data_IF_239138918882
#
_entry.id   IF_239138918882
#
_cell.length_a   1.000
_cell.length_b   1.000
_cell.length_c   1.000
_cell.angle_alpha   90.00
_cell.angle_beta   90.00
_cell.angle_gamma   90.00
#
_symmetry.space_group_name_H-M   'P 1'
#
loop_
_entity.id
_entity.type
_entity.pdbx_description
1 polymer ?
#
# COMPACT_ATOMS: atom_id res chain seq x y z
N UNK A 1 21.17 2.97 -69.93
CA UNK A 1 20.59 4.17 -69.62
C UNK A 1 20.26 3.42 -67.72
N UNK A 2 20.62 3.19 -67.27
CA UNK A 2 20.13 2.99 -65.96
C UNK A 2 18.99 3.45 -64.90
N UNK A 3 18.16 3.28 -64.89
CA UNK A 3 16.60 3.51 -64.05
C UNK A 3 17.12 3.18 -62.81
N UNK A 4 17.72 4.46 -62.09
CA UNK A 4 17.88 5.10 -60.42
C UNK A 4 16.37 3.73 -59.69
N UNK A 5 16.81 2.85 -58.99
CA UNK A 5 15.35 2.37 -57.89
C UNK A 5 15.49 3.65 -57.13
N UNK A 6 14.13 4.36 -57.03
CA UNK A 6 13.50 4.94 -56.21
C UNK A 6 13.52 4.41 -54.92
N UNK A 7 14.47 5.55 -54.22
CA UNK A 7 14.90 5.31 -52.46
C UNK A 7 13.66 5.46 -51.65
N UNK A 8 12.30 6.25 -52.18
CA UNK A 8 10.99 6.44 -51.48
C UNK A 8 9.99 5.11 -51.55
N UNK A 9 10.10 4.30 -51.86
CA UNK A 9 9.35 2.97 -51.81
C UNK A 9 8.43 3.18 -50.42
N UNK A 10 7.22 3.89 -50.37
CA UNK A 10 6.36 3.46 -49.01
C UNK A 10 5.96 2.46 -48.47
N UNK A 11 6.73 1.70 -48.18
CA UNK A 11 6.51 0.27 -47.45
C UNK A 11 5.15 0.61 -46.41
N UNK A 12 4.60 -0.16 -46.45
CA UNK A 12 3.16 -0.35 -45.22
C UNK A 12 3.85 -0.97 -44.65
N UNK A 13 4.20 -0.37 -43.27
CA UNK A 13 4.39 -1.14 -41.66
C UNK A 13 3.22 -2.45 -41.74
N UNK A 14 3.44 -3.31 -41.46
CA UNK A 14 2.46 -4.26 -40.74
C UNK A 14 1.86 -3.63 -39.55
N UNK A 15 0.51 -3.88 -39.25
CA UNK A 15 0.18 -3.41 -38.46
C UNK A 15 0.76 -4.51 -37.22
N UNK A 16 1.15 -3.48 -36.09
CA UNK A 16 1.99 -4.27 -34.69
C UNK A 16 0.78 -3.76 -33.85
N UNK A 17 0.65 -4.70 -32.64
CA UNK A 17 0.09 -4.20 -31.84
C UNK A 17 0.60 -3.16 -30.69
N UNK A 18 0.19 -1.68 -30.38
CA UNK A 18 0.82 -0.92 -29.74
C UNK A 18 0.51 -0.84 -28.50
N UNK A 19 -0.46 -2.03 -28.02
CA UNK A 19 -0.48 -2.10 -26.39
C UNK A 19 0.35 -2.99 -25.86
N UNK A 20 1.38 -2.49 -25.20
CA UNK A 20 2.27 -3.21 -24.89
C UNK A 20 2.28 -3.67 -23.40
N UNK A 21 1.51 -3.05 -22.92
CA UNK A 21 0.89 -3.30 -21.11
C UNK A 21 -0.52 -3.20 -21.02
N UNK A 22 -0.47 -4.51 -20.71
CA UNK A 22 -1.66 -4.83 -20.19
C UNK A 22 -2.09 -4.48 -19.20
N UNK A 23 -2.90 -3.28 -18.11
CA UNK A 23 -3.31 -3.43 -16.63
C UNK A 23 -3.61 -4.53 -16.03
N UNK A 24 -2.77 -5.46 -15.55
CA UNK A 24 -2.89 -6.28 -14.38
C UNK A 24 -2.43 -6.33 -13.17
N UNK A 25 -2.74 -7.38 -12.12
CA UNK A 25 -1.48 -7.40 -11.04
C UNK A 25 -0.61 -8.14 -11.34
N UNK A 26 0.46 -7.25 -10.92
CA UNK A 26 1.90 -8.21 -11.24
C UNK A 26 2.85 -8.65 -9.84
N UNK A 27 3.85 -9.39 -9.95
CA UNK A 27 4.46 -9.47 -9.13
C UNK A 27 3.47 -10.71 -8.10
N UNK A 28 3.91 -10.84 -6.46
CA UNK A 28 3.65 -11.58 -6.03
C UNK A 28 1.75 -11.73 -5.37
N UNK A 29 1.61 -10.44 -5.89
CA UNK A 29 0.47 -10.52 -5.53
C UNK A 29 -0.59 -11.04 -6.98
N UNK A 30 0.09 -11.63 -8.08
CA UNK A 30 -0.16 -12.21 -8.90
C UNK A 30 -1.27 -13.20 -9.07
N UNK A 31 -0.26 -14.37 -7.90
CA UNK A 31 -0.48 -15.66 -7.52
C UNK A 31 -1.51 -15.72 -6.36
N UNK A 32 -1.67 -14.87 -5.16
CA UNK A 32 -2.32 -14.87 -4.23
C UNK A 32 -3.99 -14.24 -4.24
N UNK A 33 -4.40 -15.63 -3.67
CA UNK A 33 -6.27 -15.49 -3.33
C UNK A 33 -6.76 -15.49 -2.49
N UNK A 34 -5.80 -15.33 -1.25
CA UNK A 34 -6.16 -15.31 0.45
C UNK A 34 -5.83 -13.55 0.10
N UNK A 35 -7.47 -13.45 1.39
CA UNK A 35 -7.64 -11.55 1.30
C UNK A 35 -6.25 -10.68 2.26
N UNK A 36 -6.25 -11.67 3.52
CA UNK A 36 -5.01 -11.23 4.42
C UNK A 36 -3.66 -11.23 3.61
N UNK A 37 -3.07 -12.04 2.66
CA UNK A 37 -2.24 -12.25 1.99
C UNK A 37 -1.88 -11.24 0.91
N UNK A 38 -2.63 -10.44 0.25
CA UNK A 38 -2.92 -9.80 -0.86
C UNK A 38 -3.03 -8.13 -0.05
N UNK A 39 -3.37 -8.39 1.31
CA UNK A 39 -3.24 -6.95 2.44
C UNK A 39 -2.15 -6.70 2.46
N UNK A 40 -0.95 -7.99 2.95
CA UNK A 40 -0.28 -7.56 3.18
C UNK A 40 0.89 -6.95 1.91
N UNK A 41 0.47 -7.31 1.03
CA UNK A 41 1.29 -6.77 -0.16
C UNK A 41 1.38 -4.96 -0.32
N UNK A 42 0.29 -4.97 -0.10
CA UNK A 42 -0.14 -2.84 0.44
C UNK A 42 0.56 -2.81 1.65
N UNK A 43 0.03 -3.36 3.02
CA UNK A 43 0.70 -3.15 4.31
C UNK A 43 1.97 -4.18 4.64
N UNK A 44 3.13 -3.88 4.15
CA UNK A 44 4.14 -5.06 4.27
C UNK A 44 4.72 -4.68 5.69
N UNK A 45 5.38 -5.82 6.71
CA UNK A 45 5.37 -5.87 7.79
C UNK A 45 6.30 -5.13 8.30
N UNK A 46 7.71 -4.70 7.40
CA UNK A 46 8.16 -3.59 7.03
C UNK A 46 7.58 -2.40 7.52
N UNK A 47 6.32 -2.00 6.61
CA UNK A 47 5.82 -0.44 7.39
C UNK A 47 5.24 -0.69 8.32
N UNK A 48 4.71 -1.44 8.86
CA UNK A 48 3.66 -2.05 10.59
C UNK A 48 5.24 -1.50 11.70
N UNK A 49 6.45 -2.00 11.18
CA UNK A 49 7.58 -1.98 12.12
C UNK A 49 8.20 -0.72 12.20
N UNK A 50 7.97 0.09 11.37
CA UNK A 50 8.70 1.53 11.20
C UNK A 50 7.39 2.27 11.83
N UNK A 51 5.96 1.67 12.06
CA UNK A 51 5.01 2.51 12.80
C UNK A 51 5.13 2.69 14.36
N UNK A 52 4.96 1.08 14.51
CA UNK A 52 5.73 0.97 16.13
C UNK A 52 6.73 1.51 16.44
N UNK A 53 8.56 1.86 15.51
CA UNK A 53 8.98 2.20 15.81
C UNK A 53 8.78 3.42 16.36
N UNK A 54 8.74 4.75 15.23
CA UNK A 54 8.24 5.82 15.61
C UNK A 54 7.08 6.02 16.62
N UNK A 55 6.29 5.35 16.95
CA UNK A 55 5.42 5.79 17.89
C UNK A 55 5.85 5.20 19.06
N UNK A 56 6.64 4.58 19.51
CA UNK A 56 7.71 4.09 20.66
C UNK A 56 8.28 5.35 21.07
N UNK A 57 9.18 5.81 19.80
CA UNK A 57 10.14 6.76 20.10
C UNK A 57 9.08 8.31 20.61
N UNK A 58 7.86 8.33 19.99
CA UNK A 58 7.14 9.48 20.23
C UNK A 58 6.79 9.10 21.76
N UNK A 59 6.19 7.99 22.25
CA UNK A 59 6.00 7.85 23.15
C UNK A 59 7.26 8.04 24.53
N UNK A 60 8.07 7.31 24.34
CA UNK A 60 9.02 7.82 25.02
C UNK A 60 9.92 8.96 25.63
N UNK A 61 8.97 10.35 24.37
CA UNK A 61 9.65 11.62 24.34
C UNK A 61 8.09 12.45 25.00
N UNK A 62 6.75 11.86 25.77
CA UNK A 62 5.79 12.04 26.31
C UNK A 62 5.88 11.35 27.62
N UNK A 63 6.68 10.07 27.71
CA UNK A 63 6.38 9.89 28.76
C UNK A 63 6.48 10.55 30.53
N UNK A 64 7.24 11.19 30.59
CA UNK A 64 8.12 11.95 31.54
C UNK A 64 6.33 12.83 31.83
N UNK A 65 5.87 12.93 31.07
CA UNK A 65 4.21 14.12 31.71
C UNK A 65 3.17 13.07 32.12
N UNK A 66 3.47 11.52 31.95
CA UNK A 66 2.09 11.03 32.93
C UNK A 66 2.50 10.16 34.22
N UNK A 67 2.09 10.33 34.87
CA UNK A 67 2.10 9.61 36.19
C UNK A 67 1.76 8.10 35.77
N UNK A 68 1.00 7.94 35.31
CA UNK A 68 0.62 6.08 35.18
C UNK A 68 1.58 5.70 33.96
N UNK A 69 2.06 4.58 33.99
CA UNK A 69 2.49 3.69 33.27
C UNK A 69 1.89 3.18 32.19
N UNK A 70 0.81 2.96 32.39
CA UNK A 70 -0.17 2.45 31.63
C UNK A 70 -0.99 3.21 30.41
N UNK A 71 -0.52 5.17 30.69
CA UNK A 71 -0.86 5.59 29.88
C UNK A 71 -0.07 5.67 28.50
N UNK A 72 1.50 5.46 29.05
CA UNK A 72 2.65 5.84 28.28
C UNK A 72 3.68 4.27 27.94
N UNK A 73 2.60 3.10 27.72
CA UNK A 73 2.47 1.83 27.45
C UNK A 73 3.19 1.78 25.70
N UNK A 74 4.27 0.88 26.33
CA UNK A 74 4.71 1.03 24.56
C UNK A 74 3.27 0.08 23.68
N UNK A 75 3.77 0.21 22.31
CA UNK A 75 2.65 -0.34 21.12
C UNK A 75 3.16 -1.38 20.57
N UNK A 76 2.92 -2.77 20.22
CA UNK A 76 3.30 -3.99 19.69
C UNK A 76 2.49 -3.48 18.12
N UNK A 77 2.94 -4.86 17.14
CA UNK A 77 2.66 -4.56 15.93
C UNK A 77 1.35 -5.12 15.74
N UNK A 78 1.28 -6.00 16.41
CA UNK A 78 -1.00 -6.84 16.88
C UNK A 78 -1.62 -5.34 17.13
N UNK A 79 -1.02 -4.52 17.98
CA UNK A 79 -2.22 -3.67 18.18
C UNK A 79 -1.88 -2.66 16.88
N UNK A 80 -1.16 -2.06 16.14
CA UNK A 80 -1.12 -1.43 15.19
C UNK A 80 -2.11 -1.86 14.21
N UNK A 81 -1.71 -3.59 13.77
CA UNK A 81 -2.89 -4.07 12.83
C UNK A 81 -4.57 -4.31 13.28
N UNK A 82 -4.33 -4.43 14.69
CA UNK A 82 -5.93 -4.20 15.62
C UNK A 82 -6.50 -2.78 15.07
N UNK A 83 -5.79 -1.41 15.20
CA UNK A 83 -6.00 -0.33 14.70
C UNK A 83 -6.68 0.12 13.50
N UNK A 84 -5.53 -0.45 12.61
CA UNK A 84 -5.59 -0.69 11.19
C UNK A 84 -7.32 -1.27 10.71
N UNK A 85 -7.51 -2.34 11.42
CA UNK A 85 -8.52 -3.79 11.46
C UNK A 85 -10.18 -2.65 11.81
N UNK A 86 -9.53 -1.75 13.13
CA UNK A 86 -10.89 -0.94 13.48
C UNK A 86 -11.29 0.10 12.50
N UNK A 87 -10.29 0.83 12.09
CA UNK A 87 -10.09 1.78 11.15
C UNK A 87 -11.20 0.99 9.77
N UNK A 88 -10.97 0.01 9.01
CA UNK A 88 -11.20 -0.52 7.97
C UNK A 88 -12.94 -0.61 8.63
N UNK A 89 -12.84 -0.84 9.45
CA UNK A 89 -14.33 -1.26 9.99
C UNK A 89 -15.15 -0.04 10.42
N UNK A 90 -14.75 1.07 11.21
CA UNK A 90 -15.13 2.18 11.01
C UNK A 90 -15.12 2.94 9.27
N UNK A 91 -14.77 2.47 8.60
CA UNK A 91 -15.02 2.91 6.91
C UNK A 91 -16.23 2.39 6.65
N UNK A 92 -16.41 1.11 6.84
CA UNK A 92 -17.45 0.45 6.37
C UNK A 92 -19.13 0.99 7.24
N UNK A 93 -18.69 1.52 8.11
CA UNK A 93 -19.96 1.80 9.40
C UNK A 93 -20.45 3.18 9.14
N UNK A 94 -19.11 4.01 7.99
CA UNK A 94 -19.54 5.26 8.27
C UNK A 94 -19.01 5.84 9.31
N UNK A 95 -18.81 5.60 10.52
CA UNK A 95 -18.25 6.12 11.79
C UNK A 95 -17.08 6.87 11.72
N UNK A 96 -16.52 7.58 10.41
CA UNK A 96 -15.71 8.48 10.73
C UNK A 96 -15.90 9.64 11.33
N UNK A 97 -17.39 9.98 11.66
CA UNK A 97 -17.31 11.36 12.12
C UNK A 97 -18.37 10.91 13.50
N UNK A 98 -18.03 9.79 14.06
CA UNK A 98 -18.93 9.39 15.02
C UNK A 98 -17.78 9.74 16.44
N UNK A 99 -18.29 10.45 17.07
CA UNK A 99 -17.67 10.52 18.47
C UNK A 99 -17.32 9.28 19.19
N UNK A 100 -16.28 8.97 19.99
CA UNK A 100 -15.62 7.47 20.24
C UNK A 100 -16.47 8.20 22.04
N UNK A 101 -16.96 8.90 22.47
CA UNK A 101 -18.06 9.12 23.48
C UNK A 101 -19.35 8.86 23.33
N UNK A 102 -19.94 7.65 23.65
CA UNK A 102 -21.08 7.28 24.29
C UNK A 102 -20.76 7.02 25.79
#
# INVERSE_FOLDING_TARGET
MEMAENPFKKTKRAPNNIYIHIPAVIGQAKDLTDILDIWKCLITDRITESIVEETHNYICSVNPNYSRSRDTRETIGTEIKALLGLLYLAGIYHGNKVNLEE
#
